data_IF_090351340356
#
_entry.id   IF_090351340356
#
_cell.length_a   1.000
_cell.length_b   1.000
_cell.length_c   1.000
_cell.angle_alpha   90.00
_cell.angle_beta   90.00
_cell.angle_gamma   90.00
#
_symmetry.space_group_name_H-M   'P 1'
#
loop_
_entity.id
_entity.type
_entity.pdbx_description
1 polymer ?
#
# COMPACT_ATOMS: atom_id res chain seq x y z
N UNK A 1 -3.65 -12.45 -1.75
CA UNK A 1 -4.47 -12.60 -3.61
C UNK A 1 -3.26 -12.65 -4.78
N UNK A 2 -3.11 -13.67 -5.26
CA UNK A 2 -2.07 -14.34 -6.14
C UNK A 2 -1.79 -13.54 -6.90
N UNK A 3 -1.12 -12.72 -7.70
CA UNK A 3 -1.13 -12.93 -9.34
C UNK A 3 -0.55 -11.52 -9.46
N UNK A 4 -0.14 -10.49 -8.89
CA UNK A 4 -0.09 -9.45 -9.12
C UNK A 4 0.96 -8.49 -8.38
N UNK A 5 1.49 -7.70 -8.62
CA UNK A 5 2.09 -6.35 -8.02
C UNK A 5 1.84 -5.07 -7.36
N UNK A 6 1.87 -4.60 -6.60
CA UNK A 6 1.53 -3.03 -6.04
C UNK A 6 2.53 -2.26 -5.02
N UNK A 7 2.66 -1.32 -5.64
CA UNK A 7 4.07 -0.52 -4.79
C UNK A 7 2.69 0.78 -4.09
N UNK A 8 3.07 0.32 -2.58
CA UNK A 8 2.74 0.75 -1.54
C UNK A 8 3.61 2.03 -0.59
N UNK A 9 2.94 3.23 -0.96
CA UNK A 9 3.42 4.40 0.32
C UNK A 9 2.99 4.31 1.40
N UNK A 10 4.62 3.80 2.24
CA UNK A 10 4.63 3.70 3.39
C UNK A 10 4.76 4.91 4.28
N UNK A 11 3.65 5.94 4.03
CA UNK A 11 2.74 6.66 5.17
C UNK A 11 1.63 6.78 5.18
N UNK A 12 1.99 6.41 6.64
CA UNK A 12 0.52 6.23 7.51
C UNK A 12 -0.47 6.87 7.56
N UNK A 13 -1.65 6.84 6.96
CA UNK A 13 -3.07 7.68 6.06
C UNK A 13 -3.60 8.32 7.47
N UNK A 14 -3.20 7.92 9.05
CA UNK A 14 -3.82 8.68 10.24
C UNK A 14 -2.76 10.54 9.69
N UNK A 15 -1.48 10.79 10.03
CA UNK A 15 -0.87 11.38 10.41
C UNK A 15 -0.01 11.64 9.50
N UNK A 16 0.61 10.85 8.80
CA UNK A 16 1.63 10.96 7.75
C UNK A 16 2.81 10.59 8.32
N UNK A 17 3.34 9.90 9.66
CA UNK A 17 4.34 8.78 10.05
C UNK A 17 4.75 7.57 9.20
N UNK A 18 6.65 7.71 9.12
CA UNK A 18 6.85 6.25 8.54
C UNK A 18 5.75 5.08 8.78
N UNK A 19 5.96 4.01 8.28
CA UNK A 19 5.43 2.49 8.54
C UNK A 19 6.08 1.52 7.98
N UNK A 20 7.13 1.21 9.09
CA UNK A 20 7.87 0.22 8.73
C UNK A 20 6.91 -1.57 8.90
N UNK A 21 7.91 -2.48 8.25
CA UNK A 21 7.67 -4.27 8.20
C UNK A 21 8.11 -4.69 9.56
N UNK A 22 6.91 -5.21 10.46
CA UNK A 22 7.14 -6.56 11.37
C UNK A 22 7.24 -7.36 10.93
N UNK A 23 7.84 -8.02 11.13
CA UNK A 23 8.58 -9.79 10.36
C UNK A 23 7.88 -10.27 11.23
N UNK A 24 8.05 -9.99 12.63
CA UNK A 24 6.95 -11.12 13.65
C UNK A 24 5.98 -11.29 13.71
N UNK A 25 5.00 -10.53 13.10
CA UNK A 25 3.45 -9.84 13.21
C UNK A 25 2.89 -10.04 11.88
N UNK A 26 4.01 -10.34 10.89
CA UNK A 26 3.68 -10.37 9.38
C UNK A 26 2.56 -9.53 8.81
N UNK A 27 3.16 -7.93 9.47
CA UNK A 27 2.30 -6.69 9.25
C UNK A 27 2.89 -5.59 9.08
N UNK A 28 2.27 -4.72 8.31
CA UNK A 28 3.13 -3.12 8.70
C UNK A 28 2.62 -2.36 9.89
N UNK A 29 3.41 -1.75 9.96
CA UNK A 29 3.40 -1.34 11.88
C UNK A 29 3.51 0.39 11.94
N UNK A 30 2.28 1.03 12.05
CA UNK A 30 2.64 2.41 12.57
C UNK A 30 3.02 2.55 13.93
N UNK A 31 4.66 3.11 14.33
CA UNK A 31 4.95 3.31 15.92
C UNK A 31 4.51 4.60 16.26
N UNK A 32 3.33 5.03 15.44
CA UNK A 32 2.65 6.65 16.30
C UNK A 32 1.71 6.39 16.97
N UNK A 33 0.86 5.80 16.10
CA UNK A 33 -0.67 5.80 17.31
C UNK A 33 -1.02 4.22 16.83
N UNK A 34 -0.46 3.36 16.02
CA UNK A 34 -0.48 2.11 16.21
C UNK A 34 -1.21 1.46 15.42
N UNK A 35 -1.54 2.09 14.00
CA UNK A 35 -1.82 1.46 13.17
C UNK A 35 -1.23 0.37 12.21
N UNK A 36 -1.91 -0.88 11.75
CA UNK A 36 -1.47 -1.91 10.93
C UNK A 36 -2.32 -1.94 9.69
N UNK A 37 -0.97 -2.09 9.19
CA UNK A 37 -1.52 -2.49 7.34
C UNK A 37 -1.27 -3.82 7.34
N UNK A 38 -2.03 -4.61 6.06
CA UNK A 38 -2.15 -5.87 5.95
C UNK A 38 -0.80 -6.11 4.28
N UNK A 39 0.10 -6.99 4.60
CA UNK A 39 1.33 -6.55 4.13
C UNK A 39 0.98 -6.86 2.28
N UNK A 40 0.31 -7.45 1.97
CA UNK A 40 -0.40 -8.12 0.55
C UNK A 40 -1.12 -6.96 -0.15
N UNK A 41 -2.42 -6.31 0.36
CA UNK A 41 -3.27 -5.53 0.22
C UNK A 41 -3.48 -3.70 0.82
N UNK A 42 -2.58 -3.72 1.80
CA UNK A 42 -2.27 -2.50 2.17
C UNK A 42 -3.35 -2.09 3.21
N UNK A 43 -4.73 -2.78 3.34
CA UNK A 43 -5.69 -2.28 3.56
C UNK A 43 -5.37 -2.22 5.62
N UNK A 44 -6.34 -1.57 6.02
CA UNK A 44 -5.80 -1.83 7.86
C UNK A 44 -6.73 -2.10 8.41
N UNK A 45 -5.44 -3.21 9.21
CA UNK A 45 -5.67 -4.23 10.21
C UNK A 45 -6.08 -3.72 11.65
N UNK A 46 -5.68 -2.40 11.92
CA UNK A 46 -6.20 -1.72 13.37
C UNK A 46 -5.65 -0.31 13.19
N UNK A 47 -5.79 0.16 14.23
CA UNK A 47 -5.40 1.40 14.86
C UNK A 47 -6.44 2.46 14.74
N UNK A 48 -5.94 3.87 14.41
CA UNK A 48 -7.09 5.01 14.03
C UNK A 48 -6.78 5.46 12.32
N UNK A 49 -6.09 4.84 11.43
CA UNK A 49 -5.84 4.81 10.60
C UNK A 49 -7.16 4.91 9.59
N UNK A 50 -8.07 5.81 8.69
CA UNK A 50 -9.33 5.20 8.50
C UNK A 50 -9.33 4.96 6.82
N UNK A 51 -7.99 5.15 6.54
CA UNK A 51 -7.68 4.19 5.23
C UNK A 51 -6.73 3.36 4.82
N UNK A 52 -6.86 2.44 3.54
CA UNK A 52 -5.48 1.82 3.06
C UNK A 52 -4.36 2.79 2.93
N UNK A 53 -3.13 1.98 3.03
CA UNK A 53 -1.96 3.04 2.76
C UNK A 53 -2.50 3.33 1.18
N UNK A 54 -2.14 4.15 0.62
CA UNK A 54 -2.18 4.60 -1.26
C UNK A 54 -1.38 3.74 -1.52
N UNK A 55 -1.37 3.44 -2.86
CA UNK A 55 -0.87 2.88 -4.16
C UNK A 55 -0.05 3.71 -5.04
N UNK A 56 0.99 3.52 -5.25
CA UNK A 56 1.70 4.03 -6.43
C UNK A 56 1.20 3.28 -7.72
N UNK A 57 1.33 4.37 -9.15
CA UNK A 57 0.70 3.44 -10.22
C UNK A 57 2.08 2.82 -10.29
N UNK A 58 1.92 1.23 -11.18
CA UNK A 58 3.23 0.94 -12.04
C UNK A 58 2.95 0.33 -12.96
N UNK A 59 4.07 0.71 -13.98
CA UNK A 59 4.10 -0.07 -15.31
C UNK A 59 5.39 -0.82 -15.03
N UNK A 60 5.46 -1.91 -16.27
CA UNK A 60 6.32 -2.53 -16.73
C UNK A 60 6.75 -1.94 -17.89
N UNK A 61 8.39 -1.76 -18.05
CA UNK A 61 8.90 -1.49 -19.79
C UNK A 61 8.89 -2.91 -20.33
N UNK A 62 9.77 -2.53 -21.57
CA UNK A 62 10.15 -3.27 -22.37
C UNK A 62 10.91 -4.42 -22.38
N UNK A 63 11.48 -4.40 -20.94
CA UNK A 63 12.92 -4.93 -20.58
C UNK A 63 12.15 -6.05 -19.42
N UNK A 64 11.27 -5.59 -18.86
CA UNK A 64 10.44 -6.27 -17.82
C UNK A 64 10.48 -5.25 -16.34
N UNK A 65 11.07 -4.50 -16.09
CA UNK A 65 11.79 -3.23 -15.41
C UNK A 65 10.40 -2.62 -15.27
N UNK A 66 9.80 -2.73 -13.51
CA UNK A 66 9.19 -1.95 -13.36
C UNK A 66 9.27 -0.46 -12.72
N UNK A 67 8.46 0.60 -13.60
CA UNK A 67 8.73 2.07 -13.49
C UNK A 67 7.42 2.46 -12.36
N UNK A 68 7.75 2.49 -10.71
CA UNK A 68 6.58 3.34 -9.66
C UNK A 68 6.72 4.57 -9.82
N UNK A 69 5.09 5.49 -10.39
CA UNK A 69 5.27 6.74 -10.66
C UNK A 69 4.96 7.29 -8.89
N UNK A 70 6.19 7.81 -8.49
CA UNK A 70 5.66 8.77 -7.29
C UNK A 70 5.40 9.77 -6.85
N UNK A 71 4.65 10.08 -7.99
CA UNK A 71 4.00 11.90 -8.06
C UNK A 71 2.86 11.73 -7.15
N UNK A 72 3.42 12.28 -5.72
CA UNK A 72 1.79 12.39 -4.76
C UNK A 72 0.64 12.72 -5.39
N UNK A 73 0.37 13.50 -6.69
CA UNK A 73 -0.42 13.68 -6.98
C UNK A 73 -1.41 12.95 -7.64
N UNK A 74 -0.26 12.12 -8.37
CA UNK A 74 -0.87 10.91 -9.39
C UNK A 74 -0.66 9.85 -8.39
N UNK A 75 -1.74 8.94 -7.14
CA UNK A 75 -1.69 7.94 -6.53
C UNK A 75 -3.24 7.56 -6.30
N UNK A 76 -2.93 6.09 -5.89
CA UNK A 76 -4.21 5.67 -5.88
C UNK A 76 -4.62 5.44 -4.83
N UNK A 77 -5.52 6.17 -4.34
CA UNK A 77 -6.25 6.85 -2.68
C UNK A 77 -7.30 6.07 -2.92
N UNK A 78 -7.48 4.89 -2.03
CA UNK A 78 -8.53 4.02 -1.96
C UNK A 78 -9.29 4.88 -0.64
N UNK A 79 -10.56 5.16 -1.02
CA UNK A 79 -11.48 5.94 0.41
C UNK A 79 -12.22 4.77 1.21
N UNK A 80 -12.24 3.06 0.66
CA UNK A 80 -12.62 2.70 1.33
C UNK A 80 -11.69 1.55 1.87
N UNK A 81 -12.41 1.00 3.45
CA UNK A 81 -11.18 0.11 3.50
C UNK A 81 -11.50 -1.52 3.20
N UNK A 82 -10.98 -1.59 1.81
CA UNK A 82 -11.91 -2.93 0.80
C UNK A 82 -10.39 -3.17 -0.18
N UNK A 83 -10.11 -4.67 0.03
CA UNK A 83 -9.45 -5.04 -1.35
C UNK A 83 -9.80 -4.88 -2.51
N UNK A 84 -9.46 -3.97 -3.53
CA UNK A 84 -9.85 -4.38 -5.01
C UNK A 84 -9.11 -5.24 -5.68
N UNK A 85 -9.35 -5.90 -6.58
CA UNK A 85 -8.76 -6.50 -7.56
C UNK A 85 -8.51 -5.53 -9.00
N UNK A 86 -8.90 -4.63 -8.98
CA UNK A 86 -9.04 -3.92 -9.90
C UNK A 86 -7.87 -2.61 -9.42
N UNK A 87 -7.22 -2.45 -8.38
CA UNK A 87 -6.29 -1.85 -7.61
C UNK A 87 -4.66 -2.52 -8.56
N UNK A 88 -4.68 -3.61 -9.21
CA UNK A 88 -3.68 -4.48 -9.96
C UNK A 88 -3.69 -4.03 -10.79
N UNK A 89 -2.60 -3.35 -11.66
CA UNK A 89 -1.86 -2.78 -12.59
C UNK A 89 -1.10 -3.24 -13.21
N UNK A 90 -0.06 -4.46 -12.30
CA UNK A 90 0.89 -5.32 -12.78
C UNK A 90 0.10 -6.61 -12.51
N UNK A 91 -0.44 -7.56 -13.18
CA UNK A 91 -0.95 -8.58 -13.61
C UNK A 91 -0.17 -9.56 -14.17
N UNK A 92 0.49 -10.86 -13.60
CA UNK A 92 0.97 -11.61 -14.63
C UNK A 92 -0.07 -12.07 -15.40
#
# INVERSE_FOLDING_TARGET
>A
PPGGIVAAYRKCTHLGCSVPWNAAEDQFHCPCHGSLYDKHTAVVKGGPAPKPLQLFHIVADASGALIVDTNPLNVIDRQANVWNPKDLEITE
#
